data_IF_343039217813
#
_entry.id   IF_343039217813
#
_cell.length_a   1.000
_cell.length_b   1.000
_cell.length_c   1.000
_cell.angle_alpha   90.00
_cell.angle_beta   90.00
_cell.angle_gamma   90.00
#
_symmetry.space_group_name_H-M   'P 1'
#
loop_
_entity.id
_entity.type
_entity.pdbx_description
1 polymer ?
#
# COMPACT_ATOMS: atom_id res chain seq x y z
N UNK A 1 1.10 -17.70 25.84
CA UNK A 1 2.09 -18.86 25.63
C UNK A 1 2.33 -19.07 24.03
N UNK A 2 3.12 -18.28 23.37
CA UNK A 2 3.18 -19.32 21.86
C UNK A 2 3.37 -20.27 21.88
N UNK A 3 2.56 -21.23 20.91
CA UNK A 3 2.29 -22.36 20.79
C UNK A 3 3.33 -23.25 20.30
N UNK A 4 4.51 -23.57 20.87
CA UNK A 4 5.80 -24.42 20.08
C UNK A 4 5.70 -25.13 18.86
N UNK A 5 4.78 -25.57 18.87
CA UNK A 5 3.96 -26.51 17.51
C UNK A 5 3.65 -25.91 15.86
N UNK A 6 3.78 -24.25 15.89
CA UNK A 6 3.41 -23.62 15.21
C UNK A 6 4.65 -23.12 14.17
N UNK A 7 5.35 -22.07 15.34
CA UNK A 7 6.83 -22.16 14.84
C UNK A 7 7.41 -22.98 13.84
N UNK A 8 7.32 -24.68 14.78
CA UNK A 8 7.43 -25.71 14.44
C UNK A 8 7.12 -26.22 12.93
N UNK A 9 5.78 -25.78 12.27
CA UNK A 9 5.09 -26.22 11.04
C UNK A 9 6.31 -25.26 10.04
N UNK A 10 6.49 -24.30 9.82
CA UNK A 10 7.12 -22.88 9.33
C UNK A 10 8.83 -23.99 9.23
N UNK A 11 9.57 -24.19 10.60
CA UNK A 11 10.88 -24.77 10.84
C UNK A 11 10.91 -25.86 9.79
N UNK A 12 9.44 -26.67 9.88
CA UNK A 12 9.22 -27.83 9.16
C UNK A 12 9.23 -28.16 7.65
N UNK A 13 8.77 -27.41 7.17
CA UNK A 13 8.22 -26.80 5.19
C UNK A 13 10.03 -26.43 4.98
N UNK A 14 10.60 -25.46 5.51
CA UNK A 14 11.65 -25.32 4.99
C UNK A 14 13.10 -26.25 5.42
N UNK A 15 12.54 -27.16 6.73
CA UNK A 15 13.63 -28.24 6.83
C UNK A 15 13.57 -29.01 5.40
N UNK A 16 12.42 -29.37 5.00
CA UNK A 16 12.30 -30.25 4.00
C UNK A 16 12.82 -29.96 2.76
N UNK A 17 13.20 -28.68 2.56
CA UNK A 17 13.67 -27.85 0.78
C UNK A 17 15.09 -27.81 1.18
N UNK A 18 15.81 -27.86 2.76
CA UNK A 18 17.45 -28.02 2.80
C UNK A 18 17.87 -26.32 3.24
N UNK A 19 18.71 -26.52 4.71
CA UNK A 19 19.43 -25.08 4.53
C UNK A 19 19.41 -23.95 3.70
N UNK A 20 19.84 -24.56 2.46
CA UNK A 20 20.33 -23.47 1.46
C UNK A 20 18.82 -22.48 1.04
N UNK A 21 17.61 -23.40 1.26
CA UNK A 21 16.43 -22.75 0.60
C UNK A 21 15.71 -21.97 1.55
N UNK A 22 15.79 -22.42 2.75
CA UNK A 22 15.46 -21.73 3.80
C UNK A 22 16.51 -20.06 4.01
N UNK A 23 17.52 -20.31 3.46
CA UNK A 23 17.85 -19.15 3.77
C UNK A 23 17.78 -18.09 2.54
N UNK A 24 17.76 -18.68 1.42
CA UNK A 24 17.14 -17.62 0.23
C UNK A 24 15.92 -17.24 0.41
N UNK A 25 14.73 -18.25 0.88
CA UNK A 25 13.62 -17.96 1.49
C UNK A 25 13.51 -16.36 2.39
N UNK A 26 14.55 -16.72 3.21
CA UNK A 26 14.23 -15.59 4.47
C UNK A 26 15.00 -14.56 4.14
N UNK A 27 15.92 -14.53 2.78
CA UNK A 27 16.61 -13.25 2.52
C UNK A 27 15.63 -12.33 1.40
N UNK A 28 14.28 -13.28 0.30
CA UNK A 28 13.74 -12.45 0.10
C UNK A 28 12.68 -12.07 0.53
N UNK A 29 12.35 -13.00 1.51
CA UNK A 29 11.29 -11.87 2.93
C UNK A 29 11.47 -10.96 3.21
N UNK A 30 12.99 -10.88 3.93
CA UNK A 30 13.60 -9.29 4.50
C UNK A 30 13.44 -8.30 3.48
N UNK A 31 14.13 -8.87 1.84
CA UNK A 31 13.90 -7.72 1.15
C UNK A 31 12.82 -7.45 0.93
N UNK A 32 11.60 -8.26 0.70
CA UNK A 32 10.37 -7.45 0.70
C UNK A 32 9.58 -6.74 1.78
N UNK A 33 9.98 -6.96 2.96
CA UNK A 33 9.63 -6.28 4.51
C UNK A 33 10.50 -4.89 4.32
N UNK A 34 11.80 -4.86 3.28
CA UNK A 34 12.51 -3.43 3.46
C UNK A 34 11.71 -2.84 2.39
N UNK A 35 11.11 -3.37 1.29
CA UNK A 35 10.70 -2.61 0.10
C UNK A 35 9.65 -2.47 0.81
N UNK A 36 8.45 -2.98 1.82
CA UNK A 36 7.27 -2.01 2.05
C UNK A 36 7.26 -1.33 2.80
N UNK A 37 8.25 -1.16 3.94
CA UNK A 37 8.64 0.01 5.10
C UNK A 37 9.24 0.96 3.56
N UNK A 38 10.34 0.89 3.29
CA UNK A 38 10.34 2.27 2.03
C UNK A 38 9.01 2.56 1.06
N UNK A 39 8.18 1.99 0.74
CA UNK A 39 7.16 2.18 0.21
C UNK A 39 6.31 3.26 1.33
N UNK A 40 5.93 2.15 2.01
CA UNK A 40 5.11 3.18 2.95
C UNK A 40 5.53 4.45 3.52
N UNK A 41 7.18 4.83 3.77
CA UNK A 41 7.36 6.01 4.41
C UNK A 41 7.33 7.17 2.99
N UNK A 42 7.64 6.72 1.78
CA UNK A 42 7.37 7.06 0.40
C UNK A 42 6.49 8.37 0.41
N UNK A 43 5.24 7.00 -0.17
CA UNK A 43 3.54 6.95 -0.10
C UNK A 43 3.15 7.63 0.84
N UNK A 44 3.47 8.01 2.23
CA UNK A 44 2.76 8.73 3.49
C UNK A 44 3.61 9.99 3.29
N UNK A 45 4.68 10.27 3.05
CA UNK A 45 5.51 11.59 2.80
C UNK A 45 5.12 12.33 1.30
N UNK A 46 4.62 11.71 0.27
CA UNK A 46 3.56 11.87 -0.53
C UNK A 46 2.20 12.32 -0.30
N UNK A 47 1.68 11.72 0.43
CA UNK A 47 0.22 11.91 0.91
C UNK A 47 -0.42 13.48 2.03
N UNK A 48 1.02 13.79 2.98
CA UNK A 48 0.94 14.66 3.79
C UNK A 48 1.57 15.91 3.19
N UNK A 49 2.55 15.47 2.08
CA UNK A 49 2.73 16.81 1.59
C UNK A 49 1.68 17.36 0.61
N UNK A 50 0.55 16.02 -0.15
CA UNK A 50 0.04 16.59 -1.28
C UNK A 50 -1.54 17.56 -0.02
N UNK A 51 -1.70 16.86 1.02
CA UNK A 51 -2.75 18.09 2.04
C UNK A 51 -2.06 18.99 2.48
N UNK A 52 -0.41 19.67 2.57
CA UNK A 52 -0.28 20.94 2.56
C UNK A 52 -0.50 21.88 0.98
N UNK A 53 -0.14 20.61 0.49
CA UNK A 53 -0.32 21.51 -1.40
C UNK A 53 -1.34 22.06 -1.70
N UNK A 54 -2.60 20.80 -1.46
CA UNK A 54 -4.09 21.29 -1.36
C UNK A 54 -4.68 22.25 -0.48
N UNK A 55 -4.12 22.82 0.50
CA UNK A 55 -4.06 23.83 1.29
C UNK A 55 -3.81 25.29 1.45
N UNK A 56 -2.69 24.94 0.79
CA UNK A 56 -2.04 26.17 0.34
C UNK A 56 -2.52 26.88 -1.02
N UNK A 57 -3.07 25.94 -1.77
CA UNK A 57 -3.76 26.69 -3.50
C UNK A 57 -4.71 26.58 -2.79
N UNK A 58 -5.78 26.33 -1.76
CA UNK A 58 -6.88 26.95 -1.14
C UNK A 58 -6.49 27.93 -0.71
N UNK A 59 -5.78 28.57 0.09
CA UNK A 59 -5.30 29.89 1.10
C UNK A 59 -4.91 30.79 -0.13
N UNK A 60 -3.97 30.31 -1.03
CA UNK A 60 -3.28 31.86 -1.75
C UNK A 60 -3.68 31.91 -3.05
N UNK A 61 -4.56 30.48 -3.38
CA UNK A 61 -4.70 30.70 -4.83
C UNK A 61 -4.05 29.66 -6.11
N UNK A 62 -4.69 29.59 -7.33
CA UNK A 62 -3.86 28.44 -7.82
C UNK A 62 -2.49 28.92 -8.61
N UNK A 63 -2.24 30.02 -8.60
CA UNK A 63 -1.19 30.73 -8.84
C UNK A 63 0.00 30.49 -7.70
N UNK A 64 -0.18 30.14 -6.44
CA UNK A 64 0.97 30.36 -5.52
C UNK A 64 2.06 29.15 -6.11
N UNK A 65 3.45 29.92 -5.38
CA UNK A 65 4.32 29.04 -4.88
C UNK A 65 4.01 28.35 -4.17
N UNK A 66 3.72 26.93 -4.18
CA UNK A 66 3.39 26.33 -3.21
C UNK A 66 4.35 24.58 -3.28
N UNK A 67 5.60 24.78 -3.06
CA UNK A 67 6.66 23.76 -2.75
C UNK A 67 7.34 23.94 -1.67
N UNK A 68 6.55 22.37 -1.26
CA UNK A 68 7.10 21.82 0.22
C UNK A 68 8.06 19.85 -0.09
N UNK A 69 8.96 20.34 0.43
CA UNK A 69 9.92 18.59 -0.07
C UNK A 69 9.22 18.00 0.80
N UNK A 70 9.72 16.30 0.15
CA UNK A 70 9.04 15.24 0.64
C UNK A 70 9.78 15.25 1.81
N UNK A 71 11.50 14.94 1.85
CA UNK A 71 12.37 14.49 2.94
C UNK A 71 11.72 15.01 4.52
N UNK A 72 11.42 15.62 4.64
CA UNK A 72 11.11 16.48 5.99
C UNK A 72 9.86 15.12 6.69
N UNK A 73 8.98 15.26 5.32
CA UNK A 73 7.68 14.14 5.70
C UNK A 73 7.95 12.77 5.68
N UNK A 74 9.48 12.28 5.06
CA UNK A 74 9.88 11.13 5.18
C UNK A 74 10.39 11.01 6.93
N UNK A 75 11.02 12.26 7.30
CA UNK A 75 11.89 11.73 8.31
C UNK A 75 10.80 11.63 9.84
N UNK A 76 9.51 12.62 9.77
CA UNK A 76 8.41 12.42 10.30
C UNK A 76 7.94 11.16 10.28
N UNK A 77 7.14 10.51 9.22
CA UNK A 77 7.01 9.28 9.00
C UNK A 77 7.57 8.47 9.94
N UNK A 78 9.10 8.27 9.97
CA UNK A 78 10.09 7.58 10.42
C UNK A 78 10.07 7.70 11.73
N UNK A 79 9.99 8.70 12.21
CA UNK A 79 10.07 8.99 13.53
C UNK A 79 8.32 8.25 13.99
N UNK A 80 7.36 8.81 13.43
CA UNK A 80 6.18 7.82 14.28
C UNK A 80 6.44 6.56 14.19
N UNK A 81 6.94 5.94 13.51
CA UNK A 81 7.65 4.35 13.26
C UNK A 81 8.23 3.94 14.41
N UNK A 82 8.80 4.46 14.81
CA UNK A 82 9.92 4.50 15.70
C UNK A 82 9.11 4.53 17.23
N UNK A 83 8.85 5.24 17.36
CA UNK A 83 7.57 5.51 18.15
C UNK A 83 6.70 4.05 18.73
N UNK A 84 5.49 3.84 17.09
CA UNK A 84 4.91 2.95 17.59
C UNK A 84 5.48 1.70 17.48
N UNK A 85 6.45 1.23 16.75
CA UNK A 85 7.46 0.30 17.64
C UNK A 85 7.61 0.15 18.67
N UNK A 86 7.66 0.51 19.68
CA UNK A 86 7.83 0.99 20.99
C UNK A 86 6.70 -0.09 21.96
N UNK A 87 5.57 0.22 21.45
CA UNK A 87 4.65 -0.11 21.92
C UNK A 87 4.62 -1.19 22.60
N UNK A 88 4.69 -2.11 23.70
CA UNK A 88 4.51 -3.43 23.65
C UNK A 88 3.39 -4.01 24.11
N UNK A 89 1.90 -3.22 23.65
CA UNK A 89 1.06 -3.70 24.56
C UNK A 89 -0.22 -4.28 23.48
N UNK A 90 0.00 -5.26 22.77
CA UNK A 90 -0.54 -5.83 21.66
C UNK A 90 -2.08 -6.13 21.86
N UNK A 91 -2.00 -6.64 23.29
CA UNK A 91 -3.20 -7.82 23.52
C UNK A 91 -5.10 -6.93 23.27
N UNK A 92 -5.13 -5.60 21.96
CA UNK A 92 -6.38 -5.53 21.63
C UNK A 92 -5.93 -4.97 20.39
N UNK A 93 -4.68 -5.20 19.47
CA UNK A 93 -4.82 -4.49 18.28
C UNK A 93 -5.94 -4.67 17.17
N UNK A 94 -6.63 -5.96 17.22
CA UNK A 94 -7.77 -5.83 16.60
C UNK A 94 -8.46 -4.60 16.23
N UNK A 95 -8.99 -4.12 16.28
CA UNK A 95 -9.19 -2.50 16.60
C UNK A 95 -8.64 -1.30 15.14
N UNK A 96 -7.14 -1.69 16.06
CA UNK A 96 -6.12 -1.10 15.28
C UNK A 96 -6.41 -1.50 13.55
N UNK A 97 -6.60 -2.47 13.04
CA UNK A 97 -6.37 -3.57 11.89
C UNK A 97 -7.46 -3.30 11.06
N UNK A 98 -8.78 -2.85 11.97
CA UNK A 98 -10.10 -2.69 11.28
C UNK A 98 -10.19 -1.30 11.04
N UNK A 99 -9.47 -0.13 12.18
CA UNK A 99 -9.46 0.98 11.44
C UNK A 99 -8.62 1.48 10.17
N UNK A 100 -7.82 0.24 10.10
CA UNK A 100 -6.63 0.26 9.06
C UNK A 100 -7.35 0.31 7.66
N UNK A 101 -8.02 -1.41 8.14
CA UNK A 101 -8.91 -1.25 6.64
C UNK A 101 -9.85 -1.07 6.49
N UNK A 102 -10.58 0.40 7.41
CA UNK A 102 -11.89 1.54 7.30
C UNK A 102 -11.01 2.42 6.10
N UNK A 103 -9.56 2.70 6.68
CA UNK A 103 -9.20 3.84 6.07
C UNK A 103 -8.79 3.17 4.29
N UNK A 104 -8.10 2.15 4.15
CA UNK A 104 -8.01 1.45 3.21
C UNK A 104 -9.23 1.71 2.11
N UNK A 105 -10.65 1.09 2.60
CA UNK A 105 -11.70 1.12 1.61
C UNK A 105 -12.21 2.56 1.15
N UNK A 106 -12.29 3.59 2.44
CA UNK A 106 -12.35 4.77 2.31
C UNK A 106 -11.51 5.55 1.30
N UNK A 107 -10.35 5.62 1.52
CA UNK A 107 -10.16 6.22 0.36
C UNK A 107 -9.56 5.52 -1.11
N UNK A 108 -9.93 4.55 -1.04
CA UNK A 108 -9.89 3.46 -2.40
C UNK A 108 -11.38 3.53 -3.36
N UNK A 109 -12.06 3.96 -2.41
CA UNK A 109 -13.70 4.35 -2.78
C UNK A 109 -13.97 5.62 -3.81
N UNK A 110 -12.83 6.71 -2.19
CA UNK A 110 -12.63 7.97 -2.76
C UNK A 110 -11.83 7.82 -3.93
N UNK A 111 -10.45 7.48 -4.53
CA UNK A 111 -10.11 7.33 -5.46
C UNK A 111 -10.50 7.09 -6.83
N UNK A 112 -11.29 5.66 -6.71
CA UNK A 112 -12.19 5.18 -8.03
C UNK A 112 -13.27 6.61 -8.29
N UNK A 113 -13.91 7.04 -7.23
CA UNK A 113 -15.12 7.74 -7.14
C UNK A 113 -14.75 9.18 -7.82
N UNK A 114 -13.33 9.83 -7.91
CA UNK A 114 -13.14 10.97 -8.54
C UNK A 114 -12.37 10.54 -9.88
N UNK A 115 -11.59 9.39 -9.83
CA UNK A 115 -11.40 9.05 -11.12
C UNK A 115 -12.50 8.54 -12.17
N UNK A 116 -13.80 8.16 -12.14
CA UNK A 116 -14.76 7.91 -12.64
C UNK A 116 -15.29 9.17 -13.32
N UNK A 117 -15.53 10.05 -12.09
CA UNK A 117 -16.50 10.91 -12.15
C UNK A 117 -15.52 12.08 -12.92
N UNK A 118 -14.13 11.96 -12.98
CA UNK A 118 -13.33 12.91 -13.91
C UNK A 118 -13.36 12.39 -15.37
N UNK A 119 -13.52 10.84 -15.40
CA UNK A 119 -13.57 10.49 -16.90
C UNK A 119 -15.10 10.86 -17.34
N UNK A 120 -16.19 10.90 -16.80
CA UNK A 120 -17.53 11.26 -16.83
C UNK A 120 -17.22 12.56 -17.05
N UNK A 121 -16.98 13.83 -16.61
CA UNK A 121 -16.72 15.23 -16.56
C UNK A 121 -15.86 15.49 -17.39
N UNK A 122 -15.16 15.09 -18.17
CA UNK A 122 -14.27 15.31 -19.00
C UNK A 122 -15.44 14.90 -20.50
N UNK A 123 -15.68 14.06 -20.43
CA UNK A 123 -16.17 12.99 -21.69
C UNK A 123 -15.55 12.22 -22.76
N UNK A 124 -14.25 12.43 -21.86
CA UNK A 124 -12.88 11.86 -23.31
C UNK A 124 -12.18 10.84 -22.19
N UNK A 125 -11.89 9.63 -22.81
CA UNK A 125 -11.24 9.08 -22.10
C UNK A 125 -9.40 9.01 -22.56
N UNK A 126 -8.41 9.80 -21.61
CA UNK A 126 -7.29 10.37 -21.95
C UNK A 126 -6.06 9.08 -22.39
N UNK A 127 -6.57 7.86 -21.52
CA UNK A 127 -5.68 6.74 -21.49
C UNK A 127 -5.56 6.72 -22.78
N UNK A 128 -4.39 5.58 -23.54
CA UNK A 128 -4.54 4.60 -24.75
C UNK A 128 -4.34 3.43 -24.27
N UNK A 129 -4.41 2.38 -25.13
CA UNK A 129 -4.30 0.80 -25.08
C UNK A 129 -2.96 0.56 -25.34
N UNK A 130 -2.32 1.12 -26.42
CA UNK A 130 -0.68 1.11 -26.38
C UNK A 130 -0.51 1.75 -24.59
N UNK A 131 -0.50 2.19 -23.53
CA UNK A 131 0.07 2.40 -22.68
C UNK A 131 0.92 3.82 -22.86
N UNK A 132 1.43 4.33 -22.03
CA UNK A 132 2.19 5.74 -22.06
C UNK A 132 3.02 5.88 -23.57
N UNK A 133 3.22 6.88 -23.72
CA UNK A 133 3.59 7.16 -25.18
C UNK A 133 5.04 7.55 -24.77
N UNK A 134 6.32 6.94 -25.76
CA UNK A 134 7.72 6.96 -25.13
C UNK A 134 8.75 7.00 -26.70
N UNK A 135 9.39 8.00 -26.12
CA UNK A 135 10.33 8.43 -27.36
C UNK A 135 11.56 7.15 -28.10
N UNK A 136 11.53 6.19 -27.21
CA UNK A 136 12.04 4.27 -27.54
C UNK A 136 11.72 3.79 -27.22
N UNK A 137 12.17 2.28 -27.54
CA UNK A 137 11.94 1.26 -27.24
C UNK A 137 12.43 0.39 -25.68
N UNK A 138 13.57 1.18 -25.95
CA UNK A 138 14.42 1.16 -24.21
C UNK A 138 13.31 1.61 -23.20
N UNK A 139 13.30 2.78 -23.80
CA UNK A 139 12.54 3.61 -22.54
C UNK A 139 10.97 2.96 -22.30
N UNK A 140 10.51 2.76 -23.02
CA UNK A 140 8.67 1.55 -23.15
C UNK A 140 9.19 0.16 -22.45
N UNK A 141 10.38 -0.20 -22.72
CA UNK A 141 10.78 -1.47 -21.88
C UNK A 141 10.83 -1.41 -20.53
N UNK A 142 11.28 -0.42 -20.10
CA UNK A 142 12.11 -0.26 -18.87
C UNK A 142 10.73 0.83 -18.28
N UNK A 143 9.57 1.30 -18.31
CA UNK A 143 8.46 1.21 -17.76
C UNK A 143 7.55 0.14 -17.58
N UNK A 144 7.27 -0.77 -18.97
CA UNK A 144 6.59 -1.92 -18.40
C UNK A 144 7.38 -2.77 -17.74
N UNK A 145 9.00 -2.96 -17.53
CA UNK A 145 9.21 -3.57 -16.28
C UNK A 145 9.32 -2.80 -15.01
N UNK A 146 8.77 -1.59 -14.87
CA UNK A 146 8.61 -1.09 -13.34
C UNK A 146 6.84 -1.17 -12.73
N UNK A 147 6.16 -1.44 -14.12
CA UNK A 147 4.82 -1.39 -14.12
C UNK A 147 4.59 -2.58 -13.74
N UNK A 148 5.17 -3.49 -14.09
CA UNK A 148 5.66 -5.20 -13.77
C UNK A 148 5.90 -5.43 -12.47
N UNK A 149 6.93 -4.71 -11.50
CA UNK A 149 7.85 -4.43 -10.68
C UNK A 149 6.13 -4.31 -9.46
N UNK A 150 5.72 -2.84 -9.68
CA UNK A 150 5.00 -2.56 -9.19
C UNK A 150 3.64 -3.46 -8.93
N UNK A 151 2.96 -4.00 -9.83
CA UNK A 151 2.13 -4.97 -9.72
C UNK A 151 2.62 -6.17 -8.80
N UNK A 152 3.88 -6.78 -8.94
CA UNK A 152 4.19 -7.27 -7.94
C UNK A 152 4.56 -7.48 -6.94
N UNK A 153 5.06 -5.85 -6.40
CA UNK A 153 5.09 -5.23 -4.94
C UNK A 153 3.63 -5.38 -4.26
N UNK A 154 2.25 -4.65 -5.70
CA UNK A 154 1.07 -5.06 -4.80
C UNK A 154 0.68 -6.14 -3.81
N UNK A 155 1.00 -7.16 -4.63
CA UNK A 155 0.57 -8.60 -4.21
C UNK A 155 1.70 -8.98 -2.89
N UNK A 156 2.06 -8.60 -1.93
CA UNK A 156 2.72 -9.59 -1.00
C UNK A 156 1.95 -10.35 -0.30
N UNK A 157 1.38 -11.30 -1.30
CA UNK A 157 0.51 -12.32 -0.63
C UNK A 157 1.31 -13.78 0.44
N UNK A 158 2.61 -13.75 0.07
CA UNK A 158 3.50 -14.64 0.52
C UNK A 158 4.12 -14.36 1.93
N UNK A 159 4.42 -13.14 2.39
CA UNK A 159 4.33 -12.53 3.41
C UNK A 159 3.23 -12.60 4.62
N UNK A 160 1.82 -12.11 4.17
CA UNK A 160 1.14 -12.27 4.99
C UNK A 160 -0.16 -13.38 5.06
N UNK A 161 0.60 -14.81 4.26
CA UNK A 161 0.32 -15.63 4.25
C UNK A 161 0.64 -16.53 5.50
N UNK A 162 2.33 -15.98 5.62
CA UNK A 162 2.58 -16.90 6.74
C UNK A 162 2.45 -16.39 7.94
N UNK A 163 2.35 -15.00 8.12
CA UNK A 163 1.72 -14.36 9.38
C UNK A 163 0.50 -14.54 9.74
N UNK A 164 -0.32 -14.71 9.38
CA UNK A 164 -1.92 -14.80 9.37
C UNK A 164 -1.86 -16.60 10.01
N UNK A 165 -1.19 -17.37 8.97
CA UNK A 165 -1.28 -18.68 9.40
C UNK A 165 -0.96 -19.26 11.12
N UNK A 166 0.01 -18.49 11.00
CA UNK A 166 0.92 -18.66 12.61
C UNK A 166 0.23 -18.18 13.39
N UNK A 167 -1.14 -17.47 13.37
CA UNK A 167 -2.09 -16.65 14.30
C UNK A 167 -3.45 -17.82 14.22
N UNK A 168 -3.87 -17.99 13.23
CA UNK A 168 -4.78 -18.57 13.55
C UNK A 168 -5.33 -20.14 14.38
N UNK A 169 -5.99 -20.28 14.83
CA UNK A 169 -6.04 -21.39 16.00
C UNK A 169 -7.24 -22.57 15.09
N UNK A 170 -6.97 -23.67 15.22
CA UNK A 170 -7.80 -24.72 14.84
C UNK A 170 -8.73 -25.12 16.33
N UNK A 171 -9.83 -25.74 15.30
CA UNK A 171 -10.86 -25.93 14.51
C UNK A 171 -11.35 -24.55 13.61
N UNK A 172 -11.23 -24.88 12.38
CA UNK A 172 -11.00 -25.81 11.34
C UNK A 172 -9.93 -25.09 11.30
N UNK A 173 -8.99 -26.53 9.81
CA UNK A 173 -8.03 -26.33 9.60
C UNK A 173 -7.31 -24.65 9.19
N UNK A 174 -6.21 -24.77 9.54
CA UNK A 174 -5.68 -23.08 9.19
C UNK A 174 -5.50 -22.87 7.82
N UNK A 175 -5.35 -23.50 7.14
CA UNK A 175 -5.20 -23.30 5.29
C UNK A 175 -6.60 -23.03 4.76
N UNK A 176 -7.58 -23.69 5.59
CA UNK A 176 -8.79 -23.67 5.00
C UNK A 176 -9.53 -22.82 4.90
N UNK A 177 -9.34 -21.75 6.38
CA UNK A 177 -9.96 -20.27 7.08
C UNK A 177 -8.91 -19.25 6.27
N UNK A 178 -7.83 -19.75 6.38
CA UNK A 178 -6.58 -18.97 5.23
C UNK A 178 -7.12 -19.15 4.26
N UNK A 179 -7.39 -19.82 3.49
CA UNK A 179 -7.39 -19.81 1.23
C UNK A 179 -8.52 -19.19 1.23
N UNK A 180 -10.02 -19.52 2.25
CA UNK A 180 -10.79 -18.49 1.78
C UNK A 180 -10.75 -16.99 1.98
N UNK A 181 -10.51 -16.48 3.36
CA UNK A 181 -9.88 -14.96 3.58
C UNK A 181 -9.10 -14.59 3.03
N UNK A 182 -8.20 -14.97 1.99
CA UNK A 182 -7.22 -14.44 1.03
C UNK A 182 -8.02 -14.69 -0.33
N UNK A 183 -8.53 -15.56 -1.14
CA UNK A 183 -9.15 -15.56 -2.01
C UNK A 183 -9.84 -13.97 -1.92
N UNK A 184 -10.83 -13.81 -1.09
CA UNK A 184 -11.52 -12.50 -0.80
C UNK A 184 -10.85 -11.47 -0.60
N UNK A 185 -10.13 -11.49 -0.26
CA UNK A 185 -9.06 -10.24 0.06
C UNK A 185 -8.23 -10.11 -1.41
N UNK A 186 -7.93 -10.93 -2.13
CA UNK A 186 -7.08 -10.61 -3.36
C UNK A 186 -8.22 -10.56 -4.61
N UNK A 187 -9.43 -10.63 -4.49
CA UNK A 187 -10.32 -10.70 -5.07
C UNK A 187 -10.99 -9.14 -5.01
N UNK A 188 -11.13 -8.57 -3.72
CA UNK A 188 -11.68 -7.23 -3.32
C UNK A 188 -10.54 -6.26 -3.73
N UNK A 189 -9.14 -6.77 -3.73
CA UNK A 189 -8.10 -5.39 -3.68
C UNK A 189 -7.41 -5.49 -5.41
N UNK A 190 -7.89 -6.50 -5.85
CA UNK A 190 -7.58 -6.75 -7.84
C UNK A 190 -8.60 -6.04 -8.05
N UNK A 191 -10.21 -6.03 -7.96
CA UNK A 191 -10.92 -4.39 -7.91
C UNK A 191 -10.34 -3.47 -7.83
N UNK A 192 -10.08 -2.94 -6.73
CA UNK A 192 -9.61 -1.73 -6.49
C UNK A 192 -8.52 -1.38 -7.42
N UNK A 193 -7.72 -1.75 -7.12
CA UNK A 193 -6.63 -1.43 -7.88
C UNK A 193 -6.76 -1.89 -9.90
N UNK A 194 -7.54 -2.49 -9.75
CA UNK A 194 -7.79 -2.32 -11.70
C UNK A 194 -8.83 -1.31 -12.00
N UNK A 195 -9.56 -1.12 -10.82
CA UNK A 195 -10.65 0.25 -11.31
C UNK A 195 -10.22 1.74 -11.14
N UNK A 196 -9.18 1.96 -10.10
CA UNK A 196 -8.37 2.99 -9.55
C UNK A 196 -7.21 3.24 -10.54
N UNK A 197 -6.84 2.24 -11.03
CA UNK A 197 -5.62 2.44 -12.13
C UNK A 197 -6.50 2.23 -13.46
N UNK A 198 -7.81 2.03 -13.79
CA UNK A 198 -8.01 2.30 -15.22
C UNK A 198 -8.79 3.37 -15.00
N UNK A 199 -9.27 4.36 -14.12
CA UNK A 199 -10.45 5.20 -13.95
C UNK A 199 -8.80 6.41 -13.96
N UNK A 200 -8.14 5.86 -13.30
CA UNK A 200 -7.24 7.25 -12.80
C UNK A 200 -6.38 7.42 -13.73
N UNK A 201 -6.10 6.14 -15.23
CA UNK A 201 -5.42 6.25 -16.40
C UNK A 201 -6.59 6.97 -17.08
N UNK A 202 -7.83 6.66 -17.73
CA UNK A 202 -8.70 6.78 -18.20
C UNK A 202 -8.77 8.55 -17.87
N UNK A 203 -8.28 8.97 -16.21
CA UNK A 203 -8.87 10.41 -16.35
C UNK A 203 -7.86 10.97 -16.69
N UNK A 204 -6.30 10.81 -16.74
CA UNK A 204 -4.65 11.17 -16.78
C UNK A 204 -3.97 11.50 -17.89
N UNK A 205 -4.34 9.64 -18.40
CA UNK A 205 -3.47 9.27 -19.15
C UNK A 205 -2.48 9.44 -19.12
N UNK A 206 -1.32 9.53 -19.94
CA UNK A 206 0.39 9.95 -19.99
C UNK A 206 0.56 10.77 -18.73
N UNK A 207 0.06 11.53 -18.21
CA UNK A 207 0.04 12.65 -16.83
C UNK A 207 -0.53 11.49 -15.59
N UNK A 208 -0.84 10.52 -15.74
CA UNK A 208 -1.47 10.10 -14.16
C UNK A 208 -0.68 9.90 -13.30
N UNK A 209 -0.57 10.46 -12.26
CA UNK A 209 0.45 10.12 -10.80
C UNK A 209 0.49 9.27 -10.59
N UNK A 210 1.56 8.78 -9.70
CA UNK A 210 1.73 7.72 -9.03
C UNK A 210 0.86 7.45 -7.60
N UNK A 211 0.83 8.46 -6.91
CA UNK A 211 -0.37 8.49 -6.20
C UNK A 211 -1.33 9.30 -6.96
N UNK A 212 -2.47 8.18 -6.95
CA UNK A 212 -3.85 9.09 -7.88
C UNK A 212 -4.26 10.44 -7.07
N UNK A 213 -4.64 10.45 -6.31
CA UNK A 213 -5.14 11.70 -5.16
C UNK A 213 -4.22 12.80 -5.74
N UNK A 214 -3.44 12.92 -5.92
CA UNK A 214 -2.37 14.02 -6.09
C UNK A 214 -2.39 14.32 -7.58
N UNK A 215 -3.41 14.06 -8.18
CA UNK A 215 -3.52 14.33 -9.49
C UNK A 215 -5.30 15.12 -9.26
N UNK A 216 -5.50 15.28 -8.20
CA UNK A 216 -6.88 15.97 -7.62
C UNK A 216 -6.86 16.96 -7.15
N UNK A 217 -5.27 17.52 -7.01
CA UNK A 217 -5.33 18.27 -5.79
C UNK A 217 -6.02 19.85 -5.87
N UNK A 218 -6.49 20.28 -6.76
CA UNK A 218 -7.16 21.11 -7.29
C UNK A 218 -8.98 20.95 -7.29
N UNK A 219 -8.89 19.82 -6.92
CA UNK A 219 -10.75 19.25 -6.81
C UNK A 219 -11.60 19.68 -5.64
N UNK A 220 -12.31 20.35 -6.02
CA UNK A 220 -13.91 20.88 -5.21
C UNK A 220 -14.30 20.22 -5.34
N UNK A 221 -14.99 19.93 -3.57
CA UNK A 221 -14.18 20.07 -2.86
C UNK A 221 -12.71 19.47 -2.30
N UNK A 222 -11.80 20.30 -1.54
CA UNK A 222 -10.57 20.10 -1.33
C UNK A 222 -10.19 19.34 -0.37
N UNK A 223 -11.47 19.46 0.73
CA UNK A 223 -10.91 18.80 1.72
C UNK A 223 -11.31 17.03 2.02
N UNK A 224 -12.31 16.33 0.56
CA UNK A 224 -12.55 15.32 0.62
C UNK A 224 -10.70 14.48 -0.51
N UNK A 225 -9.95 15.98 -0.54
CA UNK A 225 -9.24 15.04 -0.83
C UNK A 225 -7.40 14.80 0.17
N UNK A 226 -8.01 15.95 0.51
CA UNK A 226 -6.89 16.23 1.86
C UNK A 226 -7.48 14.74 2.88
N UNK A 227 -8.74 14.28 3.09
CA UNK A 227 -9.67 13.37 3.59
C UNK A 227 -8.68 11.93 3.53
N UNK A 228 -8.74 11.92 2.21
CA UNK A 228 -8.11 10.86 1.56
C UNK A 228 -6.74 10.49 1.66
N UNK A 229 -6.26 11.72 1.63
CA UNK A 229 -4.57 11.39 1.80
C UNK A 229 -3.90 11.08 3.27
N UNK A 230 -5.20 11.78 4.27
CA UNK A 230 -5.11 11.34 5.64
C UNK A 230 -5.61 9.81 5.67
N UNK A 231 -6.38 9.49 5.27
CA UNK A 231 -6.41 7.81 5.11
C UNK A 231 -5.71 7.37 4.98
N UNK A 232 -4.50 7.85 3.85
CA UNK A 232 -3.38 6.58 3.14
C UNK A 232 -2.43 6.81 4.43
N UNK A 233 -2.48 8.18 5.17
CA UNK A 233 -1.41 7.83 5.96
C UNK A 233 -1.67 7.20 7.28
N UNK A 234 -3.20 7.05 7.50
CA UNK A 234 -3.71 6.66 9.21
C UNK A 234 -3.48 5.08 8.58
N UNK A 235 -3.57 4.42 7.37
CA UNK A 235 -3.75 3.21 6.66
C UNK A 235 -2.63 2.91 7.03
N UNK A 236 -1.45 3.43 6.25
CA UNK A 236 -0.19 3.43 6.74
C UNK A 236 0.87 2.88 8.10
N UNK A 237 0.30 4.01 8.71
CA UNK A 237 0.51 3.95 10.23
C UNK A 237 0.05 2.21 10.88
N UNK A 238 -1.21 1.88 10.83
CA UNK A 238 -1.82 1.21 10.88
C UNK A 238 -1.39 -0.27 10.70
N UNK A 239 -0.63 -0.51 9.76
CA UNK A 239 0.06 -1.78 8.86
C UNK A 239 1.72 -1.62 9.15
N UNK A 240 2.20 -0.81 10.47
CA UNK A 240 3.65 -1.11 10.98
C UNK A 240 3.45 -1.36 12.09
N UNK A 241 2.23 -2.61 12.46
CA UNK A 241 2.10 -3.39 14.23
C UNK A 241 3.33 -4.19 13.47
N UNK A 242 4.44 -4.10 14.37
CA UNK A 242 5.59 -4.94 14.19
C UNK A 242 4.47 -6.07 15.03
N UNK A 243 4.30 -7.47 14.32
CA UNK A 243 4.69 -8.83 15.47
C UNK A 243 5.97 -8.59 15.91
N UNK A 244 5.97 -8.64 17.03
CA UNK A 244 7.30 -8.68 17.74
C UNK A 244 8.12 -10.42 17.02
N UNK A 245 9.15 -10.02 15.88
CA UNK A 245 10.09 -11.02 15.93
C UNK A 245 10.63 -11.27 17.22
N UNK A 246 10.11 -11.81 18.15
CA UNK A 246 10.81 -12.15 19.04
C UNK A 246 11.21 -14.14 18.31
N UNK A 247 12.39 -13.99 18.23
CA UNK A 247 12.90 -15.13 17.96
C UNK A 247 13.69 -15.59 16.65
N UNK A 248 14.36 -14.38 16.13
CA UNK A 248 15.51 -15.49 14.79
C UNK A 248 17.01 -14.74 15.47
N UNK A 249 17.07 -14.94 16.97
CA UNK A 249 18.47 -15.24 17.24
C UNK A 249 18.57 -15.89 18.23
#
# INVERSE_FOLDING_TARGET
MFNSNKTSSFATNMAFSGERSAWLCGLVVQISLYGITIAYTITSAISMRAIQKSNCYHEYGHEAACDFGETYYMLIFGAVQIVMSQIPDFHNMEWLSVIAAIMAFTYSFIGLGLGFAKVVGDGVVKGSIAGIATSTAAQKMWLVSQALGDIAFAYPYSIILIEIQDTLTSPPPESETMNKASTIAICITTFFYLCCGGFGYAAFGDSTPGNLLTGFGFYEPYWLIDFANACIVLHLVGGYQVPQFSCMT
#
